data_IF_552364548428
#
_entry.id   IF_552364548428
#
_cell.length_a   1.000
_cell.length_b   1.000
_cell.length_c   1.000
_cell.angle_alpha   90.00
_cell.angle_beta   90.00
_cell.angle_gamma   90.00
#
_symmetry.space_group_name_H-M   'P 1'
#
loop_
_entity.id
_entity.type
_entity.pdbx_description
1 polymer ?
#
# COMPACT_ATOMS: atom_id res chain seq x y z
N UNK A 1 14.21 11.81 -28.25
CA UNK A 1 14.47 10.56 -27.70
C UNK A 1 15.34 10.64 -26.53
N UNK A 2 15.01 10.35 -25.39
CA UNK A 2 15.78 10.52 -24.55
C UNK A 2 15.96 8.82 -23.56
N UNK A 3 16.83 9.13 -22.44
CA UNK A 3 16.52 7.75 -21.43
C UNK A 3 15.92 8.42 -20.57
N UNK A 4 15.20 7.78 -19.78
CA UNK A 4 14.49 8.59 -18.81
C UNK A 4 14.50 6.93 -17.31
N UNK A 5 15.33 7.48 -16.31
CA UNK A 5 15.27 6.17 -15.12
C UNK A 5 14.53 6.87 -14.21
N UNK A 6 13.38 5.64 -13.28
CA UNK A 6 12.77 5.97 -12.24
C UNK A 6 13.31 5.50 -11.24
N UNK A 7 12.58 6.25 -10.42
CA UNK A 7 13.08 5.83 -8.85
C UNK A 7 11.20 5.56 -8.38
N UNK A 8 10.88 5.07 -7.41
CA UNK A 8 9.68 5.03 -7.16
C UNK A 8 9.70 4.48 -5.36
N UNK A 9 8.92 5.21 -4.14
CA UNK A 9 9.10 5.38 -3.21
C UNK A 9 7.70 5.09 -2.86
N UNK A 10 7.70 4.69 -1.50
CA UNK A 10 6.82 4.96 -1.00
C UNK A 10 5.54 3.59 -0.86
N UNK A 11 3.84 3.88 -1.59
CA UNK A 11 3.10 2.85 -0.94
C UNK A 11 3.03 2.54 -2.83
N UNK A 12 1.97 1.25 -2.34
CA UNK A 12 1.06 0.43 -3.78
C UNK A 12 0.63 1.77 -4.76
N UNK A 13 -0.21 2.79 -4.32
CA UNK A 13 -0.68 3.57 -4.98
C UNK A 13 0.51 4.65 -5.55
N UNK A 14 1.28 5.21 -5.04
CA UNK A 14 2.23 5.66 -6.04
C UNK A 14 3.34 4.80 -6.92
N UNK A 15 3.61 4.06 -6.21
CA UNK A 15 3.76 2.75 -7.72
C UNK A 15 2.96 3.05 -8.84
N UNK A 16 1.87 2.58 -8.30
CA UNK A 16 0.82 2.42 -9.97
C UNK A 16 0.97 4.30 -10.41
N UNK A 17 0.92 5.59 -9.50
CA UNK A 17 1.33 6.63 -10.42
C UNK A 17 2.32 6.87 -11.26
N UNK A 18 3.74 6.11 -10.66
CA UNK A 18 4.90 5.77 -11.39
C UNK A 18 4.60 5.22 -12.71
N UNK A 19 4.15 4.02 -12.29
CA UNK A 19 4.47 3.25 -13.83
C UNK A 19 3.48 3.93 -14.56
N UNK A 20 2.06 4.71 -14.13
CA UNK A 20 1.38 5.26 -15.51
C UNK A 20 2.32 6.45 -16.01
N UNK A 21 3.16 7.03 -15.25
CA UNK A 21 4.25 8.15 -15.87
C UNK A 21 4.98 7.08 -16.83
N UNK A 22 5.82 6.02 -16.60
CA UNK A 22 6.71 5.53 -17.33
C UNK A 22 6.24 4.73 -18.64
N UNK A 23 4.29 4.54 -18.64
CA UNK A 23 4.10 4.22 -19.86
C UNK A 23 4.26 5.51 -20.50
N UNK A 24 3.59 6.75 -19.90
CA UNK A 24 3.05 7.76 -20.80
C UNK A 24 4.68 8.39 -21.27
N UNK A 25 5.99 7.84 -20.98
CA UNK A 25 7.01 8.04 -21.43
C UNK A 25 7.37 7.35 -22.47
N UNK A 26 7.41 6.15 -22.24
CA UNK A 26 7.40 5.26 -23.24
C UNK A 26 6.50 5.65 -24.48
N UNK A 27 4.98 6.12 -24.76
CA UNK A 27 4.32 6.64 -25.50
C UNK A 27 4.51 7.69 -26.42
N UNK A 28 5.65 8.77 -25.43
CA UNK A 28 6.14 9.65 -26.49
C UNK A 28 7.48 9.38 -27.02
N UNK A 29 7.97 8.27 -27.28
CA UNK A 29 8.52 7.51 -27.75
C UNK A 29 10.38 7.74 -27.06
N UNK A 30 10.31 8.16 -26.00
CA UNK A 30 11.36 7.91 -25.21
C UNK A 30 11.47 6.32 -24.58
N UNK A 31 12.77 6.55 -23.72
CA UNK A 31 13.17 4.59 -23.29
C UNK A 31 13.61 4.95 -21.91
N UNK A 32 12.48 4.65 -21.01
CA UNK A 32 12.25 3.95 -20.19
C UNK A 32 14.05 2.78 -19.55
N UNK A 33 14.36 3.24 -18.57
CA UNK A 33 15.68 2.74 -18.63
C UNK A 33 15.22 1.74 -17.55
N UNK A 34 15.95 0.59 -17.05
CA UNK A 34 16.09 -0.63 -16.01
C UNK A 34 16.88 0.28 -14.82
N UNK A 35 17.92 1.00 -15.05
CA UNK A 35 18.66 1.74 -13.61
C UNK A 35 18.27 3.42 -13.65
N UNK A 36 19.31 3.80 -13.04
CA UNK A 36 19.10 5.99 -13.55
C UNK A 36 20.43 5.97 -13.39
N UNK A 37 21.47 5.09 -14.15
CA UNK A 37 22.62 5.52 -14.21
C UNK A 37 22.59 5.51 -15.97
N UNK A 38 22.91 6.55 -15.94
CA UNK A 38 23.38 6.73 -18.18
C UNK A 38 21.69 7.51 -18.23
N UNK A 39 20.84 7.88 -17.47
CA UNK A 39 19.80 8.83 -17.79
C UNK A 39 19.77 9.98 -17.90
N UNK A 40 19.31 10.33 -19.08
CA UNK A 40 19.23 11.52 -19.31
C UNK A 40 18.35 12.13 -18.61
N UNK A 41 17.39 11.98 -17.83
CA UNK A 41 16.49 12.38 -17.08
C UNK A 41 16.11 11.40 -16.10
N UNK A 42 16.01 11.33 -14.34
CA UNK A 42 15.57 10.69 -13.44
C UNK A 42 14.28 10.97 -12.78
N UNK A 43 13.82 10.41 -13.19
CA UNK A 43 12.40 11.09 -12.55
C UNK A 43 12.00 9.88 -10.83
N UNK A 44 11.96 10.61 -10.05
CA UNK A 44 11.92 10.59 -8.27
C UNK A 44 10.70 10.57 -8.13
N UNK A 45 9.86 9.73 -7.55
CA UNK A 45 8.67 9.20 -7.33
C UNK A 45 8.34 9.17 -5.61
N UNK A 46 8.25 10.42 -5.01
CA UNK A 46 8.48 10.33 -3.74
C UNK A 46 7.44 9.94 -2.87
N UNK A 47 7.28 9.68 -1.44
CA UNK A 47 6.65 9.65 -0.32
C UNK A 47 6.68 10.74 0.53
N UNK A 48 5.64 11.25 0.88
CA UNK A 48 6.27 12.55 2.11
C UNK A 48 4.57 12.51 3.49
N UNK A 49 4.29 11.39 3.35
CA UNK A 49 3.63 10.95 4.33
C UNK A 49 3.67 11.14 5.88
N UNK A 50 5.08 9.94 6.03
CA UNK A 50 5.79 10.08 7.68
C UNK A 50 6.98 10.91 7.61
N UNK A 51 7.75 10.58 8.89
CA UNK A 51 8.94 11.00 8.74
C UNK A 51 10.14 10.32 8.09
N UNK A 52 9.69 9.26 8.24
CA UNK A 52 10.68 7.78 7.99
C UNK A 52 11.05 7.87 6.70
N UNK A 53 9.36 8.33 5.75
CA UNK A 53 9.57 8.26 4.38
C UNK A 53 9.94 9.72 3.19
N UNK A 54 9.63 10.40 4.02
CA UNK A 54 10.57 12.04 4.09
C UNK A 54 12.20 11.74 3.41
N UNK A 55 12.41 11.22 5.01
CA UNK A 55 14.21 10.86 5.31
C UNK A 55 14.90 10.22 3.99
N UNK A 56 13.70 9.35 3.59
CA UNK A 56 14.16 8.17 2.64
C UNK A 56 13.99 8.63 1.05
N UNK A 57 12.93 9.22 1.12
CA UNK A 57 13.12 10.51 -0.21
C UNK A 57 14.37 11.22 -0.40
N UNK A 58 14.57 11.43 0.99
CA UNK A 58 16.05 12.71 0.44
C UNK A 58 17.16 12.22 0.47
N UNK A 59 17.43 11.00 0.80
CA UNK A 59 18.26 10.32 0.98
C UNK A 59 18.65 9.97 -0.68
N UNK A 60 17.57 9.25 -1.49
CA UNK A 60 17.06 8.70 -2.95
C UNK A 60 17.78 10.10 -3.35
N UNK A 61 17.32 11.48 -3.29
CA UNK A 61 17.48 12.94 -4.00
C UNK A 61 18.96 13.26 -4.04
N UNK A 62 19.47 13.08 -2.72
CA UNK A 62 20.67 13.52 -2.60
C UNK A 62 22.12 12.32 -3.33
N UNK A 63 21.52 11.18 -2.95
CA UNK A 63 22.23 9.77 -4.17
C UNK A 63 22.56 9.98 -5.33
N UNK A 64 21.49 10.52 -5.95
CA UNK A 64 20.95 10.76 -7.47
C UNK A 64 21.62 12.15 -7.84
N UNK A 65 21.67 13.36 -6.63
CA UNK A 65 22.47 14.46 -6.84
C UNK A 65 24.10 14.12 -7.39
N UNK A 66 24.69 13.24 -5.98
CA UNK A 66 25.71 13.17 -6.43
C UNK A 66 26.15 12.03 -7.91
N UNK A 67 25.28 11.28 -8.29
CA UNK A 67 25.57 10.52 -9.64
C UNK A 67 25.33 11.68 -10.89
N UNK A 68 24.84 12.52 -10.88
CA UNK A 68 24.47 14.04 -11.31
C UNK A 68 26.10 14.87 -11.34
N UNK A 69 26.30 14.95 -9.94
CA UNK A 69 27.57 15.31 -9.98
C UNK A 69 29.11 14.57 -10.54
N UNK A 70 28.77 13.43 -10.40
CA UNK A 70 29.74 12.69 -11.62
C UNK A 70 29.70 12.57 -13.11
N UNK A 71 28.68 13.04 -13.42
CA UNK A 71 28.15 13.50 -14.99
C UNK A 71 27.17 11.84 -15.22
N UNK A 72 26.58 10.37 -14.80
CA UNK A 72 26.40 9.66 -14.63
C UNK A 72 24.73 9.96 -14.84
N UNK A 73 24.01 10.59 -14.46
CA UNK A 73 23.11 11.59 -14.58
C UNK A 73 22.74 12.36 -14.85
N UNK A 74 21.86 12.51 -16.18
CA UNK A 74 21.77 14.24 -16.61
C UNK A 74 21.17 15.52 -15.76
N UNK A 75 19.91 15.12 -15.02
CA UNK A 75 18.58 15.77 -14.76
C UNK A 75 18.08 15.71 -13.83
N UNK A 76 17.38 15.66 -12.78
CA UNK A 76 16.57 15.38 -11.94
C UNK A 76 15.37 15.90 -11.66
N UNK A 77 13.91 15.12 -12.03
CA UNK A 77 12.99 15.26 -11.77
C UNK A 77 11.91 14.98 -10.65
N UNK A 78 11.67 16.04 -9.58
CA UNK A 78 11.30 14.96 -8.17
C UNK A 78 9.74 15.21 -8.59
N UNK A 79 9.03 13.89 -8.44
CA UNK A 79 7.49 14.00 -8.29
C UNK A 79 6.85 13.42 -6.73
N UNK A 80 5.41 13.45 -6.29
CA UNK A 80 4.98 12.77 -5.70
C UNK A 80 4.18 13.59 -4.30
N UNK A 81 4.23 12.63 -3.25
CA UNK A 81 4.04 13.47 -1.91
C UNK A 81 4.94 14.32 -1.63
N UNK A 82 5.90 13.99 -1.36
CA UNK A 82 6.76 15.32 -1.15
C UNK A 82 6.41 16.39 -1.32
N UNK A 83 7.20 16.52 -3.01
CA UNK A 83 7.08 17.48 -3.84
C UNK A 83 5.76 18.18 -3.78
N UNK A 84 4.80 17.60 -3.63
CA UNK A 84 3.52 18.09 -3.19
C UNK A 84 2.94 18.50 -2.15
N UNK A 85 4.21 18.46 -0.97
CA UNK A 85 3.95 18.97 -0.05
C UNK A 85 4.45 20.33 0.39
N UNK A 86 6.12 20.28 0.14
CA UNK A 86 7.18 21.02 0.35
C UNK A 86 6.87 22.30 -1.37
N UNK A 87 6.90 21.50 -2.15
CA UNK A 87 6.62 22.72 -3.18
C UNK A 87 8.16 23.14 -3.57
N UNK A 88 8.01 25.15 -3.71
CA UNK A 88 9.21 25.03 -4.23
C UNK A 88 10.15 25.62 -3.12
N UNK A 89 10.25 25.06 -1.78
CA UNK A 89 11.23 24.78 -1.10
C UNK A 89 12.25 23.62 -1.07
N UNK A 90 11.95 22.33 -1.73
CA UNK A 90 12.79 21.64 -2.72
C UNK A 90 13.72 22.16 -3.21
N UNK A 91 13.81 23.15 -4.34
CA UNK A 91 14.24 23.75 -5.08
C UNK A 91 15.02 24.77 -4.17
N UNK A 92 15.02 25.69 -3.30
CA UNK A 92 16.21 26.39 -2.36
C UNK A 92 16.61 25.51 -1.36
N UNK A 93 16.51 24.32 -1.14
CA UNK A 93 17.27 23.35 -0.06
C UNK A 93 17.90 22.11 -1.27
N UNK A 94 17.16 21.83 -2.38
CA UNK A 94 18.09 20.92 -2.94
C UNK A 94 18.48 22.16 -4.58
N UNK A 95 19.21 22.83 -4.59
CA UNK A 95 19.84 23.10 -5.79
C UNK A 95 20.13 22.63 -7.12
N UNK A 96 20.61 21.16 -6.95
CA UNK A 96 20.50 20.28 -7.54
C UNK A 96 19.55 19.44 -8.88
N UNK A 97 18.30 19.79 -7.62
CA UNK A 97 17.10 19.25 -8.10
C UNK A 97 16.83 20.53 -9.56
N UNK A 98 16.63 20.15 -10.82
CA UNK A 98 16.10 20.62 -11.89
C UNK A 98 14.75 21.02 -12.17
N UNK A 99 13.61 20.36 -11.81
CA UNK A 99 12.49 20.30 -11.65
C UNK A 99 11.61 19.34 -10.35
N UNK A 100 10.36 20.33 -10.71
CA UNK A 100 9.04 19.41 -9.52
C UNK A 100 7.93 19.29 -9.94
N UNK A 101 7.26 18.39 -9.74
CA UNK A 101 5.97 18.38 -9.79
C UNK A 101 5.08 17.54 -9.00
N UNK A 102 3.79 18.05 -8.75
CA UNK A 102 2.90 17.65 -7.54
C UNK A 102 2.38 16.69 -8.12
N UNK A 103 1.35 16.09 -7.35
CA UNK A 103 0.79 14.83 -7.20
C UNK A 103 -0.77 15.54 -8.45
N UNK A 104 -1.27 16.50 -8.70
CA UNK A 104 -2.23 16.78 -9.60
C UNK A 104 -1.62 17.17 -11.30
N UNK A 105 0.14 16.91 -11.54
CA UNK A 105 0.44 16.87 -12.23
C UNK A 105 1.20 16.14 -13.43
N UNK A 106 0.97 14.70 -13.02
CA UNK A 106 1.54 13.60 -13.33
C UNK A 106 1.03 13.15 -14.88
N UNK A 107 0.46 13.62 -15.21
CA UNK A 107 -0.18 13.83 -16.78
C UNK A 107 0.79 14.78 -17.37
N UNK A 108 1.48 15.83 -16.82
CA UNK A 108 2.60 16.40 -17.85
C UNK A 108 4.16 15.90 -17.64
N UNK A 109 4.32 14.72 -17.16
CA UNK A 109 5.27 14.15 -16.76
C UNK A 109 6.36 14.27 -18.42
N UNK A 110 5.65 14.06 -19.48
CA UNK A 110 6.54 14.22 -20.81
C UNK A 110 6.83 15.83 -21.03
N UNK A 111 5.71 16.79 -20.90
CA UNK A 111 6.19 17.96 -21.63
C UNK A 111 7.48 18.80 -20.44
N UNK A 112 6.85 17.82 -18.90
CA UNK A 112 8.39 18.38 -17.96
C UNK A 112 9.53 17.77 -18.22
N UNK A 113 9.74 16.71 -18.94
CA UNK A 113 10.53 16.19 -19.22
C UNK A 113 11.27 16.93 -20.50
N UNK A 114 10.55 17.00 -21.53
CA UNK A 114 11.26 17.60 -22.84
C UNK A 114 12.34 19.27 -22.58
N UNK A 115 11.18 19.92 -21.11
CA UNK A 115 11.57 21.40 -20.77
C UNK A 115 12.66 20.83 -20.13
N UNK A 116 13.06 20.00 -19.12
CA UNK A 116 14.48 20.28 -18.60
C UNK A 116 15.69 19.51 -19.80
N UNK A 117 15.14 18.30 -20.88
CA UNK A 117 15.77 18.46 -21.90
C UNK A 117 16.42 19.52 -23.01
N UNK A 118 15.47 20.47 -22.44
CA UNK A 118 16.02 21.77 -23.32
C UNK A 118 16.52 22.89 -22.26
N UNK A 119 16.86 22.56 -20.84
CA UNK A 119 17.79 23.45 -20.02
C UNK A 119 16.96 24.54 -19.47
N UNK A 120 15.42 23.98 -19.25
CA UNK A 120 14.80 24.72 -18.20
C UNK A 120 14.34 24.02 -17.10
N UNK A 121 13.79 24.89 -15.95
CA UNK A 121 13.61 24.45 -15.21
C UNK A 121 12.08 24.29 -15.23
N UNK A 122 11.16 23.36 -14.31
CA UNK A 122 10.26 23.11 -14.11
C UNK A 122 9.65 22.91 -12.54
N UNK A 123 8.75 23.82 -12.83
CA UNK A 123 7.76 23.98 -11.54
C UNK A 123 6.08 23.48 -12.04
N UNK A 124 5.45 22.54 -11.71
CA UNK A 124 3.97 22.25 -11.77
C UNK A 124 3.31 21.45 -10.84
N UNK A 125 2.04 21.88 -10.18
CA UNK A 125 1.36 21.61 -9.06
C UNK A 125 0.52 21.32 -9.82
N UNK A 126 -0.52 21.20 -10.16
CA UNK A 126 -2.08 21.55 -11.01
C UNK A 126 -2.76 21.24 -10.23
N UNK A 127 -3.83 20.86 -10.31
CA UNK A 127 -5.20 20.23 -8.85
C UNK A 127 -5.14 19.12 -8.63
N UNK A 128 -4.71 18.93 -7.45
CA UNK A 128 -5.30 17.57 -6.96
C UNK A 128 -6.55 17.42 -6.77
N UNK A 129 -7.18 17.86 -7.23
CA UNK A 129 -8.94 17.43 -6.84
C UNK A 129 -9.34 17.34 -8.53
N UNK A 130 -7.81 17.05 -9.47
CA UNK A 130 -8.63 16.87 -11.06
C UNK A 130 -8.69 15.67 -11.50
N UNK A 131 -9.92 15.00 -12.37
CA UNK A 131 -10.08 13.52 -12.90
C UNK A 131 -8.76 13.02 -13.21
N UNK A 132 -8.40 11.84 -12.63
CA UNK A 132 -7.15 11.28 -13.16
C UNK A 132 -7.42 10.63 -14.71
N UNK A 133 -6.51 11.53 -15.24
CA UNK A 133 -6.64 10.69 -17.24
C UNK A 133 -6.44 9.38 -16.99
N UNK A 134 -7.28 8.20 -17.78
CA UNK A 134 -7.12 6.63 -17.77
C UNK A 134 -5.85 6.96 -18.67
N UNK A 135 -4.82 5.52 -18.51
CA UNK A 135 -3.76 4.98 -19.24
C UNK A 135 -3.23 4.14 -19.11
N UNK A 136 -2.13 3.46 -20.15
CA UNK A 136 -1.62 2.16 -19.46
C UNK A 136 -0.76 2.15 -18.42
N UNK A 137 0.08 1.35 -18.44
CA UNK A 137 1.01 1.28 -17.38
C UNK A 137 1.98 0.45 -18.19
N UNK A 138 3.50 0.95 -17.14
CA UNK A 138 4.59 -0.50 -17.27
C UNK A 138 4.59 -0.95 -15.84
N UNK A 139 4.13 -2.21 -15.72
CA UNK A 139 4.24 -2.63 -14.09
C UNK A 139 5.43 -3.40 -14.15
N UNK A 140 5.59 -2.66 -12.53
CA UNK A 140 6.78 -2.89 -12.26
C UNK A 140 7.19 -3.85 -10.93
N UNK A 141 6.22 -4.79 -10.56
CA UNK A 141 5.70 -5.48 -9.97
C UNK A 141 6.24 -6.87 -10.71
N UNK A 142 6.68 -8.17 -10.06
CA UNK A 142 6.35 -9.26 -10.55
C UNK A 142 5.49 -9.64 -11.55
N UNK A 143 5.68 -10.62 -11.97
CA UNK A 143 4.23 -10.68 -13.14
C UNK A 143 3.07 -11.11 -12.39
N UNK A 144 3.49 -12.14 -11.77
CA UNK A 144 2.44 -12.45 -10.93
C UNK A 144 1.31 -11.78 -9.85
N UNK A 145 1.61 -10.99 -9.77
CA UNK A 145 0.65 -10.09 -8.89
C UNK A 145 1.04 -8.27 -9.25
N UNK A 146 -0.40 -7.98 -9.00
CA UNK A 146 -0.49 -6.46 -9.31
C UNK A 146 -1.21 -5.53 -8.27
N UNK A 147 -0.74 -4.49 -7.96
CA UNK A 147 -2.14 -3.61 -7.56
C UNK A 147 -2.71 -2.63 -8.49
N UNK A 148 -4.14 -2.69 -8.48
CA UNK A 148 -5.14 -1.99 -9.52
C UNK A 148 -5.37 -0.95 -8.08
N UNK A 149 -5.13 0.51 -8.92
CA UNK A 149 -5.62 1.48 -8.12
C UNK A 149 -7.51 2.33 -8.37
N UNK A 150 -8.19 1.72 -7.57
CA UNK A 150 -9.56 2.18 -7.83
C UNK A 150 -10.22 3.53 -7.43
N UNK A 151 -9.58 4.43 -7.41
CA UNK A 151 -9.60 5.51 -6.20
C UNK A 151 -8.56 6.59 -6.14
N UNK A 152 -8.54 7.61 -6.15
CA UNK A 152 -7.84 8.71 -5.83
C UNK A 152 -8.20 9.47 -4.43
N UNK A 153 -7.29 10.17 -3.70
CA UNK A 153 -7.62 11.36 -2.71
C UNK A 153 -8.28 10.60 -1.59
N UNK A 154 -8.83 11.32 -0.69
CA UNK A 154 -9.37 10.68 0.99
C UNK A 154 -10.02 12.01 1.48
N UNK A 155 -11.65 11.74 1.64
CA UNK A 155 -12.60 12.57 2.51
C UNK A 155 -12.67 12.53 3.69
N UNK A 156 -12.05 11.41 4.37
CA UNK A 156 -11.97 11.13 6.04
C UNK A 156 -11.95 11.90 7.10
N UNK A 157 -10.48 12.61 6.72
CA UNK A 157 -9.86 13.78 7.20
C UNK A 157 -10.02 13.49 8.85
N UNK A 158 -9.07 12.46 8.79
CA UNK A 158 -8.55 12.14 9.96
C UNK A 158 -7.47 13.08 10.50
N UNK A 159 -7.29 13.05 12.07
CA UNK A 159 -6.58 14.72 12.26
C UNK A 159 -5.16 14.33 12.31
N UNK A 160 -4.58 13.30 12.55
CA UNK A 160 -3.36 12.92 12.18
C UNK A 160 -2.79 12.96 10.64
N UNK A 161 -3.75 12.83 9.68
CA UNK A 161 -3.70 12.40 8.07
C UNK A 161 -3.51 13.78 7.34
N UNK A 162 -2.57 13.72 6.54
CA UNK A 162 -1.97 14.97 5.38
C UNK A 162 -2.36 14.27 4.11
N UNK A 163 -2.98 13.21 3.83
CA UNK A 163 -3.79 13.14 2.54
C UNK A 163 -4.49 13.57 2.18
N UNK A 164 -5.09 14.33 2.46
CA UNK A 164 -6.22 15.01 1.95
C UNK A 164 -6.04 15.98 1.18
N UNK A 165 -4.77 16.92 1.62
CA UNK A 165 -3.68 17.78 1.42
C UNK A 165 -3.16 17.63 0.10
N UNK A 166 -2.53 16.04 0.06
CA UNK A 166 -1.92 15.45 -1.04
C UNK A 166 -2.22 14.81 -1.92
N UNK A 167 -3.77 14.55 -1.93
CA UNK A 167 -4.35 13.62 -3.02
C UNK A 167 -5.42 14.74 -3.36
N UNK A 168 -5.74 15.37 -2.18
CA UNK A 168 -7.52 15.64 -2.65
C UNK A 168 -8.16 14.88 -2.43
N UNK A 169 -9.33 15.28 -2.77
CA UNK A 169 -10.69 14.87 -2.41
C UNK A 169 -10.82 13.54 -3.02
N UNK A 170 -11.79 12.48 -2.24
CA UNK A 170 -12.43 11.22 -2.90
C UNK A 170 -12.59 11.10 -4.03
N UNK A 171 -12.27 10.16 -5.23
CA UNK A 171 -12.20 10.18 -6.65
C UNK A 171 -11.72 8.56 -6.95
N UNK A 172 -13.57 8.44 -7.04
CA UNK A 172 -13.81 6.64 -7.61
C UNK A 172 -13.22 6.90 -9.38
N UNK A 173 -12.58 6.50 -9.34
CA UNK A 173 -12.48 5.86 -11.08
C UNK A 173 -13.84 5.02 -11.72
N UNK A 174 -14.08 4.81 -13.13
CA UNK A 174 -14.86 4.61 -13.85
C UNK A 174 -14.90 2.92 -13.75
N UNK A 175 -15.96 2.12 -13.38
CA UNK A 175 -16.14 0.52 -13.09
C UNK A 175 -15.23 0.09 -14.41
N UNK A 176 -15.68 0.68 -15.55
CA UNK A 176 -15.05 0.18 -16.91
C UNK A 176 -13.86 0.04 -17.25
N UNK A 177 -13.08 1.28 -16.88
CA UNK A 177 -11.93 1.62 -16.74
C UNK A 177 -10.81 0.85 -15.94
N UNK A 178 -11.35 0.21 -14.71
CA UNK A 178 -11.12 -0.72 -13.78
C UNK A 178 -11.14 -1.74 -14.43
N UNK A 179 -12.41 -2.21 -15.01
CA UNK A 179 -12.26 -3.25 -15.67
C UNK A 179 -11.39 -3.87 -16.62
N UNK A 180 -11.06 -2.71 -16.80
CA UNK A 180 -10.47 -3.09 -18.91
C UNK A 180 -9.23 -3.09 -17.74
N UNK A 181 -8.66 -2.28 -17.40
CA UNK A 181 -7.11 -2.22 -16.84
C UNK A 181 -6.75 -4.00 -16.23
N UNK A 182 -7.51 -4.49 -15.28
CA UNK A 182 -7.43 -5.88 -14.48
C UNK A 182 -7.52 -6.50 -15.52
N UNK A 183 -8.42 -6.56 -16.93
CA UNK A 183 -8.00 -7.50 -18.03
C UNK A 183 -6.90 -7.57 -18.67
N UNK A 184 -6.17 -6.42 -18.87
CA UNK A 184 -4.90 -6.01 -19.67
C UNK A 184 -4.06 -6.88 -18.31
N UNK A 185 -4.01 -6.33 -17.21
CA UNK A 185 -3.11 -7.06 -16.20
C UNK A 185 -3.33 -8.62 -15.80
N UNK A 186 -4.84 -9.38 -16.05
CA UNK A 186 -4.68 -10.47 -15.97
C UNK A 186 -3.84 -11.35 -17.60
N UNK A 187 -4.48 -10.71 -18.79
CA UNK A 187 -3.47 -11.17 -20.26
C UNK A 187 -1.94 -11.26 -20.21
N UNK A 188 -1.65 -9.99 -19.18
CA UNK A 188 0.14 -10.11 -19.16
C UNK A 188 0.14 -11.11 -17.97
N UNK A 189 -0.05 -11.80 -17.34
CA UNK A 189 0.46 -12.86 -16.45
C UNK A 189 0.12 -12.38 -14.61
N UNK A 190 -0.81 -11.20 -14.39
CA UNK A 190 -1.05 -11.28 -12.95
C UNK A 190 -1.67 -11.93 -12.67
N UNK A 191 -1.42 -12.96 -11.49
CA UNK A 191 -2.56 -13.94 -11.22
C UNK A 191 -3.09 -13.65 -9.51
N UNK A 192 -2.30 -12.57 -9.12
CA UNK A 192 -3.50 -12.28 -7.18
C UNK A 192 -3.26 -10.39 -7.92
N UNK A 193 -4.43 -10.22 -8.15
CA UNK A 193 -5.17 -8.68 -8.02
C UNK A 193 -5.59 -8.10 -6.39
N UNK A 194 -4.79 -6.73 -6.81
CA UNK A 194 -4.35 -6.28 -5.22
C UNK A 194 -5.31 -4.80 -5.10
N UNK A 195 -6.07 -4.75 -4.26
CA UNK A 195 -7.27 -3.63 -4.48
C UNK A 195 -6.83 -2.71 -4.19
N UNK A 196 -6.43 -1.48 -4.41
CA UNK A 196 -6.29 -0.55 -3.26
C UNK A 196 -6.87 0.82 -3.83
N UNK A 197 -6.66 1.63 -2.48
CA UNK A 197 -7.36 3.34 -2.62
C UNK A 197 -6.95 3.60 -1.53
N UNK A 198 -6.68 5.12 -1.12
CA UNK A 198 -6.62 5.32 0.34
C UNK A 198 -7.89 5.24 1.27
N UNK A 199 -9.22 4.67 0.66
CA UNK A 199 -10.37 4.14 1.41
C UNK A 199 -10.75 3.52 0.76
N UNK A 200 -10.31 2.23 0.15
CA UNK A 200 -11.00 1.43 -0.94
C UNK A 200 -12.50 1.08 -0.66
N UNK A 201 -13.24 1.13 0.70
CA UNK A 201 -14.51 0.76 1.17
C UNK A 201 -15.87 2.32 0.84
N UNK A 202 -14.81 3.16 0.01
CA UNK A 202 -15.89 4.03 -0.34
C UNK A 202 -16.41 4.28 -1.69
N UNK A 203 -15.75 3.27 -2.73
CA UNK A 203 -15.47 2.68 -4.16
C UNK A 203 -16.94 3.67 -5.01
N UNK A 204 -17.05 4.34 -5.42
CA UNK A 204 -18.86 4.68 -6.15
C UNK A 204 -19.53 5.77 -5.43
N UNK A 205 -19.21 5.99 -4.15
CA UNK A 205 -19.93 6.36 -3.21
C UNK A 205 -20.07 8.12 -3.53
N UNK A 206 -19.07 8.89 -4.30
CA UNK A 206 -18.88 10.14 -5.24
C UNK A 206 -19.39 10.07 -6.47
N UNK A 207 -19.63 9.46 -6.98
CA UNK A 207 -20.72 9.49 -8.18
C UNK A 207 -22.32 9.51 -8.18
N UNK A 208 -22.80 10.32 -8.94
CA UNK A 208 -23.92 11.02 -8.80
C UNK A 208 -25.23 10.16 -7.79
N UNK A 209 -25.21 8.70 -7.97
CA UNK A 209 -25.75 8.11 -7.21
C UNK A 209 -25.64 7.05 -5.87
N UNK A 210 -24.67 8.20 -5.19
CA UNK A 210 -23.88 7.83 -3.82
C UNK A 210 -23.84 6.29 -3.78
N UNK A 211 -23.72 5.89 -4.75
CA UNK A 211 -24.24 4.04 -4.09
C UNK A 211 -22.41 3.23 -3.37
N UNK A 212 -22.60 2.66 -2.93
CA UNK A 212 -21.55 1.66 -2.70
C UNK A 212 -20.92 0.85 -3.47
N UNK A 213 -20.12 1.35 -4.69
CA UNK A 213 -20.16 0.15 -5.78
C UNK A 213 -19.10 -1.09 -5.94
N UNK A 214 -17.98 -0.84 -4.46
CA UNK A 214 -17.38 -2.15 -4.24
C UNK A 214 -17.78 -3.41 -4.45
N UNK A 215 -19.24 -3.79 -3.54
CA UNK A 215 -19.57 -4.99 -4.07
C UNK A 215 -19.42 -5.90 -5.25
N UNK A 216 -20.36 -4.60 -6.00
CA UNK A 216 -20.33 -4.67 -7.57
C UNK A 216 -18.92 -5.34 -8.35
N UNK A 217 -17.81 -4.24 -7.99
CA UNK A 217 -16.72 -4.63 -8.20
C UNK A 217 -16.04 -5.74 -8.43
N UNK A 218 -16.07 -5.70 -7.09
CA UNK A 218 -15.27 -7.12 -6.78
C UNK A 218 -16.19 -8.60 -7.67
N UNK A 219 -17.42 -8.37 -7.57
CA UNK A 219 -17.94 -10.07 -8.15
C UNK A 219 -17.45 -9.46 -10.03
N UNK A 220 -17.63 -8.57 -10.59
CA UNK A 220 -17.08 -8.17 -11.95
C UNK A 220 -15.58 -8.50 -11.92
N UNK A 221 -14.61 -8.26 -11.32
CA UNK A 221 -13.47 -9.03 -10.91
C UNK A 221 -13.42 -10.10 -10.90
N UNK A 222 -14.01 -11.06 -10.27
CA UNK A 222 -13.94 -12.53 -10.15
C UNK A 222 -14.46 -13.06 -11.42
N UNK A 223 -15.34 -12.63 -12.33
CA UNK A 223 -15.49 -13.17 -13.60
C UNK A 223 -14.23 -13.48 -15.05
N UNK A 224 -13.03 -12.26 -14.18
CA UNK A 224 -11.84 -12.41 -15.18
C UNK A 224 -11.04 -13.68 -15.16
N UNK A 225 -11.17 -13.93 -16.20
CA UNK A 225 -10.23 -15.36 -16.38
C UNK A 225 -8.71 -14.87 -16.14
N UNK A 226 -8.15 -15.78 -15.61
CA UNK A 226 -6.40 -15.26 -15.41
C UNK A 226 -6.38 -14.81 -13.98
N UNK A 227 -7.33 -14.26 -13.25
CA UNK A 227 -6.60 -14.12 -11.76
C UNK A 227 -7.39 -14.77 -11.26
N UNK A 228 -6.61 -15.33 -9.85
CA UNK A 228 -6.80 -16.55 -9.29
C UNK A 228 -7.19 -16.05 -8.02
N UNK A 229 -5.80 -14.84 -7.11
CA UNK A 229 -6.74 -14.22 -5.92
C UNK A 229 -7.56 -12.30 -6.31
N UNK A 230 -7.83 -12.17 -5.24
CA UNK A 230 -8.76 -10.71 -5.34
C UNK A 230 -8.10 -9.97 -3.98
N UNK A 231 -7.10 -9.47 -3.31
CA UNK A 231 -7.26 -8.76 -2.13
C UNK A 231 -7.80 -7.77 -2.37
N UNK A 232 -8.10 -6.98 -1.13
CA UNK A 232 -8.94 -5.82 -0.57
C UNK A 232 -8.04 -4.99 0.37
N UNK A 233 -7.46 -4.18 0.10
CA UNK A 233 -6.56 -3.17 0.78
C UNK A 233 -7.56 -2.07 1.39
N UNK A 234 -7.12 -1.07 2.82
CA UNK A 234 -7.61 -0.19 3.58
C UNK A 234 -9.22 0.02 2.98
N UNK A 235 -9.44 -0.77 3.90
CA UNK A 235 -11.51 -0.72 4.35
C UNK A 235 -11.47 -0.18 5.70
N UNK A 236 -12.92 0.70 5.21
CA UNK A 236 -12.79 1.22 6.80
C UNK A 236 -13.87 0.45 7.29
N UNK A 237 -14.40 0.70 8.66
CA UNK A 237 -14.61 -0.44 9.91
C UNK A 237 -16.50 0.08 9.22
N UNK A 238 -16.23 1.49 9.56
CA UNK A 238 -17.92 2.14 8.93
C UNK A 238 -18.55 1.66 7.67
N UNK A 239 -17.90 1.53 7.14
CA UNK A 239 -17.97 1.15 5.47
C UNK A 239 -18.22 0.02 5.38
N UNK A 240 -18.18 -1.16 6.12
CA UNK A 240 -18.24 -2.45 5.89
C UNK A 240 -19.32 -3.18 6.50
N UNK A 241 -20.43 -2.83 5.10
CA UNK A 241 -21.89 -3.39 5.35
C UNK A 241 -22.04 -5.03 5.07
N UNK A 242 -23.33 -5.43 5.06
CA UNK A 242 -24.01 -7.00 4.75
C UNK A 242 -23.13 -7.37 3.18
N UNK A 243 -23.83 -6.38 2.30
CA UNK A 243 -23.40 -6.83 1.07
C UNK A 243 -21.68 -7.25 0.83
N UNK A 244 -20.66 -5.91 1.24
CA UNK A 244 -19.34 -6.51 0.78
C UNK A 244 -19.07 -7.93 1.58
N UNK A 245 -19.70 -7.79 3.06
CA UNK A 245 -19.56 -9.48 3.96
C UNK A 245 -19.69 -10.27 2.84
N UNK A 246 -20.94 -10.56 2.27
CA UNK A 246 -21.35 -11.50 1.45
C UNK A 246 -20.73 -12.13 0.27
N UNK A 247 -20.10 -10.86 -0.58
CA UNK A 247 -19.63 -10.85 -1.96
C UNK A 247 -17.89 -11.37 -1.37
N UNK A 248 -17.43 -10.99 -0.15
CA UNK A 248 -16.10 -11.63 0.29
C UNK A 248 -16.17 -13.15 0.86
N UNK A 249 -17.05 -13.46 1.55
CA UNK A 249 -17.80 -15.02 2.13
C UNK A 249 -18.18 -15.56 0.86
N UNK A 250 -18.67 -15.55 -0.26
CA UNK A 250 -18.84 -16.23 -1.25
C UNK A 250 -18.34 -16.42 -2.62
N UNK A 251 -17.26 -15.04 -2.55
CA UNK A 251 -16.27 -14.88 -4.38
C UNK A 251 -14.86 -16.53 -3.75
N UNK A 252 -14.92 -17.30 -4.41
CA UNK A 252 -14.00 -18.08 -4.02
C UNK A 252 -12.45 -17.36 -4.52
N UNK A 253 -12.20 -16.55 -5.19
CA UNK A 253 -11.34 -15.83 -5.82
C UNK A 253 -10.98 -14.57 -4.82
N UNK A 254 -11.75 -13.79 -4.00
CA UNK A 254 -11.35 -12.64 -2.95
C UNK A 254 -10.98 -13.80 -1.82
N UNK A 255 -9.44 -13.56 -1.85
CA UNK A 255 -9.03 -13.87 -0.75
C UNK A 255 -9.45 -13.31 0.50
N UNK A 256 -9.14 -14.63 1.59
CA UNK A 256 -10.25 -13.86 3.19
C UNK A 256 -9.11 -13.27 4.13
N UNK A 257 -8.71 -12.50 3.58
CA UNK A 257 -7.92 -11.46 4.20
C UNK A 257 -8.39 -9.91 4.14
N UNK A 258 -8.57 -9.05 5.43
CA UNK A 258 -9.21 -7.85 5.03
C UNK A 258 -8.26 -6.99 6.01
N UNK A 259 -7.65 -5.83 5.18
CA UNK A 259 -7.02 -4.46 5.88
C UNK A 259 -7.49 -3.84 6.02
N UNK A 260 -8.37 -3.71 8.09
CA UNK A 260 -8.76 -2.43 8.03
C UNK A 260 -8.43 -1.78 9.21
N UNK A 261 -7.99 -0.72 8.89
CA UNK A 261 -6.88 0.20 9.92
C UNK A 261 -7.57 0.79 10.75
N UNK A 262 -7.39 0.59 12.50
CA UNK A 262 -8.56 1.15 13.30
C UNK A 262 -7.76 2.23 13.72
N UNK A 263 -6.49 1.93 14.20
CA UNK A 263 -5.86 3.00 14.50
C UNK A 263 -5.46 3.28 16.33
N UNK A 264 -6.64 3.12 16.30
CA UNK A 264 -6.84 3.25 17.80
C UNK A 264 -8.29 2.10 18.33
N UNK A 265 -8.18 1.88 19.30
CA UNK A 265 -9.78 1.08 19.85
C UNK A 265 -10.39 2.22 20.81
N UNK A 266 -9.61 2.98 21.71
CA UNK A 266 -10.19 3.99 22.67
C UNK A 266 -11.45 4.85 22.12
N UNK A 267 -12.38 5.11 22.57
CA UNK A 267 -13.46 6.25 22.21
C UNK A 267 -13.35 8.14 22.23
N UNK A 268 -12.09 7.91 23.23
CA UNK A 268 -11.86 9.47 23.81
C UNK A 268 -10.66 9.60 22.16
N UNK A 269 -9.96 8.51 22.16
CA UNK A 269 -8.73 8.65 21.15
C UNK A 269 -9.28 8.68 19.61
N UNK A 270 -10.23 7.73 19.32
CA UNK A 270 -10.69 8.09 18.07
C UNK A 270 -11.97 9.06 17.95
N UNK A 271 -12.45 9.35 18.86
CA UNK A 271 -13.01 11.30 18.62
C UNK A 271 -12.21 12.23 18.28
N UNK A 272 -10.96 11.92 19.00
CA UNK A 272 -10.73 13.13 19.07
C UNK A 272 -9.65 13.50 17.46
N UNK A 273 -9.06 12.45 16.94
CA UNK A 273 -8.55 11.64 16.25
C UNK A 273 -9.32 12.10 15.03
N UNK A 274 -11.16 12.13 15.48
CA UNK A 274 -11.65 12.37 13.76
C UNK A 274 -12.08 11.17 13.06
N UNK A 275 -11.65 9.92 14.01
CA UNK A 275 -12.20 8.80 13.20
C UNK A 275 -13.68 8.58 13.30
N UNK A 276 -14.11 7.90 12.73
CA UNK A 276 -16.21 7.42 12.82
C UNK A 276 -16.02 5.83 13.62
N UNK A 277 -17.28 6.08 14.49
CA UNK A 277 -17.48 4.64 15.01
C UNK A 277 -16.76 4.59 16.12
N UNK A 278 -16.67 3.88 17.06
CA UNK A 278 -16.40 3.57 18.49
C UNK A 278 -15.63 2.16 18.68
N UNK A 279 -15.31 1.71 19.91
CA UNK A 279 -14.76 0.43 20.30
C UNK A 279 -15.97 -0.62 19.83
N UNK A 280 -16.79 -0.22 20.34
CA UNK A 280 -18.45 -1.38 20.07
C UNK A 280 -18.58 -1.40 18.76
N UNK A 281 -18.62 -0.84 18.04
CA UNK A 281 -18.71 -1.00 16.32
C UNK A 281 -17.79 -1.49 15.98
N UNK A 282 -16.30 -1.56 16.85
CA UNK A 282 -15.07 -2.28 15.56
C UNK A 282 -15.10 -3.56 16.29
N UNK A 283 -15.81 -3.74 17.82
CA UNK A 283 -16.23 -5.29 17.89
C UNK A 283 -17.00 -6.27 17.71
N UNK A 284 -17.87 -5.33 17.60
CA UNK A 284 -18.79 -6.13 17.00
C UNK A 284 -18.86 -6.27 15.42
N UNK A 285 -18.15 -5.27 14.52
CA UNK A 285 -17.61 -6.39 13.15
C UNK A 285 -16.48 -7.17 12.73
N UNK A 286 -16.21 -6.96 14.25
CA UNK A 286 -14.49 -8.46 14.03
C UNK A 286 -15.52 -10.03 14.17
N UNK A 287 -16.55 -9.89 15.43
CA UNK A 287 -17.07 -10.72 15.46
C UNK A 287 -18.34 -10.97 14.62
N UNK A 288 -18.82 -9.96 13.95
CA UNK A 288 -19.54 -10.61 12.72
C UNK A 288 -19.00 -10.85 11.42
N UNK A 289 -17.74 -10.21 10.82
CA UNK A 289 -16.76 -11.24 9.72
C UNK A 289 -16.16 -12.42 9.73
N UNK A 290 -15.81 -12.69 11.36
CA UNK A 290 -14.99 -14.12 11.97
C UNK A 290 -16.32 -14.90 11.98
N UNK A 291 -17.48 -14.79 12.20
CA UNK A 291 -18.62 -15.79 11.99
C UNK A 291 -19.07 -16.27 10.49
N UNK A 292 -19.04 -14.55 9.34
CA UNK A 292 -19.32 -14.93 8.19
C UNK A 292 -18.63 -15.01 7.34
N UNK A 293 -17.13 -15.39 7.69
CA UNK A 293 -16.38 -15.28 6.68
C UNK A 293 -14.81 -16.39 7.43
N UNK A 294 -15.55 -17.72 7.58
CA UNK A 294 -14.62 -18.84 8.03
C UNK A 294 -13.14 -18.53 7.08
N UNK A 295 -12.08 -18.64 8.26
CA UNK A 295 -10.81 -18.45 7.92
C UNK A 295 -10.27 -17.11 7.44
N UNK A 296 -11.14 -15.74 8.09
CA UNK A 296 -10.48 -14.55 7.88
C UNK A 296 -9.37 -13.93 8.23
N UNK A 297 -8.45 -13.82 7.96
CA UNK A 297 -7.53 -12.97 8.56
C UNK A 297 -7.49 -11.28 8.71
N UNK A 298 -7.25 -10.87 9.93
CA UNK A 298 -7.42 -9.41 10.14
C UNK A 298 -6.51 -8.93 9.86
N UNK A 299 -5.77 -7.67 9.04
CA UNK A 299 -4.52 -7.39 9.21
C UNK A 299 -5.51 -6.42 9.93
N UNK A 300 -4.80 -4.93 10.75
CA UNK A 300 -5.05 -3.57 10.80
C UNK A 300 -3.64 -3.00 11.61
N UNK A 301 -3.58 -1.44 11.59
CA UNK A 301 -2.49 -0.95 11.83
C UNK A 301 -3.11 0.16 13.01
N UNK A 302 -2.11 0.29 14.01
CA UNK A 302 -2.22 0.63 15.41
C UNK A 302 -0.98 1.94 15.44
N UNK A 303 -1.81 2.71 15.96
CA UNK A 303 -0.43 3.90 16.07
C UNK A 303 -0.71 4.48 17.62
N UNK A 304 0.83 4.36 18.22
CA UNK A 304 1.17 4.75 19.80
C UNK A 304 1.40 6.04 19.95
N UNK A 305 1.08 6.31 21.57
CA UNK A 305 1.31 7.65 21.14
C UNK A 305 0.44 9.23 20.75
N UNK A 306 -0.59 8.56 20.17
CA UNK A 306 -1.63 9.22 19.77
C UNK A 306 -1.60 10.82 20.73
N UNK A 307 -2.39 11.92 20.05
CA UNK A 307 -2.61 13.01 21.20
C UNK A 307 -3.86 12.50 21.94
N UNK A 308 -3.55 12.98 22.88
CA UNK A 308 -4.72 12.30 24.46
C UNK A 308 -4.46 10.82 24.96
N UNK A 309 -3.82 10.24 24.82
CA UNK A 309 -3.00 9.05 25.12
C UNK A 309 -2.67 8.78 26.05
N UNK A 310 -3.29 8.90 27.22
CA UNK A 310 -2.79 8.39 28.74
C UNK A 310 -2.39 6.57 29.16
N UNK A 311 -2.08 6.45 29.77
CA UNK A 311 -1.76 4.91 30.39
C UNK A 311 -2.99 4.51 30.49
N UNK A 312 -4.23 4.66 31.02
CA UNK A 312 -5.57 3.95 30.71
C UNK A 312 -5.60 3.70 29.41
N UNK A 313 -5.98 4.80 28.29
CA UNK A 313 -6.09 4.67 26.97
C UNK A 313 -4.91 3.50 26.64
N UNK A 314 -4.02 3.62 26.80
CA UNK A 314 -3.00 2.58 26.06
C UNK A 314 -3.10 1.04 26.98
N UNK A 315 -3.37 0.84 27.87
CA UNK A 315 -3.80 -0.14 28.50
C UNK A 315 -4.98 -0.68 27.90
N UNK A 316 -6.15 0.10 27.41
CA UNK A 316 -7.02 -0.53 27.14
C UNK A 316 -6.73 -1.27 24.78
N UNK A 317 -6.08 -0.34 24.79
CA UNK A 317 -5.43 -0.97 23.69
C UNK A 317 -4.77 -2.22 23.42
N UNK A 318 -3.66 -2.36 24.74
CA UNK A 318 -3.15 -3.13 24.67
C UNK A 318 -4.11 -4.67 25.31
N UNK A 319 -5.31 -4.38 25.88
CA UNK A 319 -6.43 -5.53 26.15
C UNK A 319 -7.31 -5.91 25.26
N UNK A 320 -7.93 -4.55 24.13
CA UNK A 320 -8.19 -4.85 23.49
C UNK A 320 -6.77 -5.66 21.72
N UNK A 321 -6.19 -5.33 22.11
CA UNK A 321 -5.37 -6.46 20.77
C UNK A 321 -5.26 -7.73 21.36
N UNK A 322 -5.03 -8.24 22.86
CA UNK A 322 -4.88 -9.83 23.23
C UNK A 322 -6.48 -10.18 23.14
N UNK A 323 -7.20 -9.56 23.30
CA UNK A 323 -9.12 -9.80 23.15
C UNK A 323 -9.09 -10.23 21.73
N UNK A 324 -8.84 -9.13 20.37
CA UNK A 324 -9.60 -9.38 19.25
C UNK A 324 -8.64 -10.23 18.60
N UNK A 325 -7.22 -10.30 19.05
CA UNK A 325 -6.53 -11.27 18.50
C UNK A 325 -6.70 -11.23 16.87
N UNK A 326 -6.12 -10.10 16.05
CA UNK A 326 -5.99 -9.62 14.98
C UNK A 326 -4.95 -10.30 14.43
N UNK A 327 -4.99 -11.34 13.10
CA UNK A 327 -3.47 -11.83 12.64
C UNK A 327 -2.64 -11.32 12.35
N UNK A 328 -2.74 -9.95 11.90
CA UNK A 328 -1.76 -9.03 11.13
C UNK A 328 -1.94 -7.49 12.04
N UNK A 329 -0.95 -7.29 12.51
CA UNK A 329 -0.78 -5.96 13.08
C UNK A 329 0.62 -4.84 12.99
N UNK A 330 0.28 -4.06 12.26
CA UNK A 330 1.77 -3.16 11.91
C UNK A 330 1.32 -2.19 13.59
N UNK A 331 2.05 -1.79 14.57
CA UNK A 331 2.21 -1.10 15.85
C UNK A 331 3.28 -0.07 14.63
N UNK A 332 2.75 1.67 15.10
CA UNK A 332 3.59 2.71 14.36
C UNK A 332 3.67 3.24 15.26
N UNK A 333 4.54 4.60 15.72
CA UNK A 333 4.68 5.84 16.30
C UNK A 333 3.95 6.86 16.02
N UNK A 334 3.21 7.56 16.74
CA UNK A 334 2.20 8.82 16.04
C UNK A 334 3.28 9.77 15.54
N UNK A 335 3.77 9.94 14.30
CA UNK A 335 4.45 10.99 13.83
C UNK A 335 3.21 12.48 13.51
N UNK A 336 3.78 13.68 14.30
CA UNK A 336 3.16 15.11 13.82
C UNK A 336 3.18 15.25 12.64
N UNK A 337 2.37 15.25 11.74
CA UNK A 337 2.17 15.79 10.41
C UNK A 337 2.51 17.29 10.38
N UNK A 338 3.48 17.87 9.83
CA UNK A 338 2.78 19.30 9.71
C UNK A 338 1.82 19.85 8.70
N UNK A 339 0.92 20.83 9.21
CA UNK A 339 -0.22 21.23 8.59
C UNK A 339 -1.30 20.28 9.25
N UNK A 340 -1.46 19.26 9.51
CA UNK A 340 -2.87 18.40 10.34
C UNK A 340 -3.03 18.99 11.69
N UNK A 341 -4.31 18.88 12.10
CA UNK A 341 -5.18 18.74 13.59
C UNK A 341 -4.02 18.72 14.37
N UNK A 342 -4.05 17.18 14.28
CA UNK A 342 -2.96 16.72 15.27
C UNK A 342 -1.92 17.30 15.29
N UNK A 343 -0.88 17.40 14.76
CA UNK A 343 0.21 18.55 14.77
C UNK A 343 0.42 19.28 16.01
N UNK A 344 -0.70 20.02 15.92
CA UNK A 344 -0.93 21.40 17.14
C UNK A 344 -1.38 21.14 18.10
N UNK A 345 -1.67 19.37 18.63
CA UNK A 345 -2.41 19.02 19.94
C UNK A 345 -1.04 18.83 20.83
N UNK A 346 -1.12 18.67 22.11
CA UNK A 346 -0.77 18.09 22.90
C UNK A 346 0.06 16.67 22.50
N UNK A 347 1.37 16.27 22.81
CA UNK A 347 2.18 15.21 22.00
C UNK A 347 2.20 14.45 23.63
N UNK A 348 2.25 12.56 23.47
CA UNK A 348 3.21 11.70 24.27
C UNK A 348 4.50 12.36 23.96
N UNK A 349 5.16 11.91 25.19
CA UNK A 349 6.31 11.99 24.94
C UNK A 349 6.76 11.35 23.88
N UNK A 350 8.21 11.32 22.68
CA UNK A 350 8.00 10.73 22.05
C UNK A 350 8.58 8.69 22.78
N UNK A 351 9.80 9.27 23.49
CA UNK A 351 10.38 7.84 24.13
C UNK A 351 9.01 7.10 24.52
N UNK A 352 8.26 7.57 25.38
CA UNK A 352 7.12 6.78 25.73
C UNK A 352 5.61 6.38 24.66
N UNK A 353 5.95 6.79 23.83
CA UNK A 353 4.98 6.32 22.17
C UNK A 353 5.94 5.08 21.86
N UNK A 354 7.38 5.80 21.56
CA UNK A 354 8.27 4.24 21.31
C UNK A 354 8.26 3.06 22.19
N UNK A 355 7.99 3.36 23.19
CA UNK A 355 7.84 2.11 24.22
C UNK A 355 6.49 1.46 24.42
N UNK A 356 5.34 2.60 24.17
CA UNK A 356 4.24 1.49 23.56
C UNK A 356 4.57 0.98 22.34
N UNK A 357 4.55 1.54 21.55
CA UNK A 357 4.76 0.36 20.01
C UNK A 357 5.77 -0.61 20.36
N UNK A 358 6.56 -0.85 20.78
CA UNK A 358 7.33 -2.10 21.19
C UNK A 358 6.33 -2.89 22.17
N UNK A 359 5.32 -2.15 22.37
CA UNK A 359 4.98 -3.07 23.94
C UNK A 359 3.67 -3.88 22.88
N UNK A 360 3.27 -2.96 21.72
CA UNK A 360 2.37 -3.49 21.00
C UNK A 360 2.45 -4.62 19.84
N UNK A 361 4.26 -4.27 19.50
CA UNK A 361 4.60 -5.46 19.02
C UNK A 361 5.15 -6.92 19.20
N UNK A 362 5.48 -6.72 21.06
CA UNK A 362 5.62 -7.79 21.77
C UNK A 362 4.33 -8.50 21.60
N UNK A 363 2.90 -7.84 21.76
CA UNK A 363 2.06 -8.54 21.68
C UNK A 363 1.42 -9.49 20.59
N UNK A 364 1.80 -8.57 19.72
CA UNK A 364 1.39 -9.22 18.13
C UNK A 364 2.25 -10.07 18.13
N UNK A 365 3.75 -10.56 18.44
CA UNK A 365 4.49 -11.70 17.79
C UNK A 365 4.03 -12.29 18.66
N UNK A 366 3.69 -12.60 19.94
CA UNK A 366 3.00 -13.46 20.94
C UNK A 366 1.53 -14.01 19.46
N UNK A 367 0.75 -13.61 19.39
CA UNK A 367 -0.50 -13.58 18.97
C UNK A 367 0.00 -14.16 17.62
N UNK A 368 0.56 -13.95 16.58
CA UNK A 368 1.30 -14.38 15.59
C UNK A 368 2.20 -15.66 15.40
N UNK A 369 2.47 -16.14 16.39
CA UNK A 369 3.17 -17.27 16.63
C UNK A 369 2.05 -18.36 17.22
N UNK A 370 1.26 -18.13 17.63
CA UNK A 370 0.12 -18.76 18.04
C UNK A 370 -0.80 -18.96 16.62
N UNK A 371 -0.55 -18.50 15.84
CA UNK A 371 -1.61 -18.47 14.69
C UNK A 371 -0.54 -19.16 13.88
N UNK A 372 0.28 -18.78 13.70
CA UNK A 372 1.68 -19.80 12.91
C UNK A 372 1.70 -21.44 13.67
N UNK A 373 1.50 -21.44 14.52
CA UNK A 373 1.92 -22.71 15.48
C UNK A 373 -0.02 -23.85 15.22
N UNK A 374 -0.55 -23.12 14.85
CA UNK A 374 -2.16 -23.44 14.13
C UNK A 374 -2.22 -23.64 12.87
N UNK A 375 -1.15 -23.37 11.85
CA UNK A 375 -0.84 -24.07 10.60
C UNK A 375 -0.07 -25.08 10.67
N UNK A 376 0.75 -25.44 11.20
CA UNK A 376 1.24 -26.79 11.17
C UNK A 376 0.54 -27.91 11.25
N UNK A 377 0.72 -28.68 10.37
CA UNK A 377 0.08 -29.96 9.82
C UNK A 377 -0.98 -29.73 8.78
N UNK A 378 -1.31 -28.56 7.95
CA UNK A 378 -2.22 -27.96 7.70
C UNK A 378 -1.67 -27.98 6.05
N UNK A 379 -2.63 -28.39 4.99
CA UNK A 379 -1.62 -27.83 3.47
C UNK A 379 -3.01 -26.71 3.37
N UNK A 380 -1.98 -25.88 2.40
CA UNK A 380 -2.13 -24.67 2.63
C UNK A 380 -1.70 -24.15 0.42
N UNK A 381 -2.41 -23.65 -0.15
CA UNK A 381 -2.12 -23.26 -1.13
C UNK A 381 -1.26 -21.67 -1.19
N UNK A 382 0.24 -22.14 -1.82
CA UNK A 382 1.25 -20.85 -1.88
C UNK A 382 1.04 -20.59 -3.16
N UNK A 383 1.32 -19.42 -3.64
CA UNK A 383 1.70 -18.38 -4.35
C UNK A 383 3.03 -18.11 -3.87
N UNK A 384 4.02 -19.03 -5.27
CA UNK A 384 5.41 -18.43 -5.41
C UNK A 384 6.07 -17.50 -5.85
N UNK A 385 6.66 -16.96 -4.94
CA UNK A 385 6.82 -15.32 -5.30
C UNK A 385 8.76 -15.44 -5.21
N UNK A 386 9.21 -16.69 -5.32
CA UNK A 386 10.72 -16.40 -5.49
C UNK A 386 11.74 -17.97 -5.02
N UNK A 387 12.77 -17.53 -5.49
CA UNK A 387 13.95 -18.05 -4.67
C UNK A 387 14.87 -17.56 -4.13
N UNK A 388 15.12 -18.23 -2.50
CA UNK A 388 16.43 -17.18 -1.89
C UNK A 388 17.79 -17.79 -2.45
N UNK A 389 18.36 -17.31 -2.76
CA UNK A 389 19.70 -17.72 -2.91
C UNK A 389 20.92 -18.06 -2.05
N UNK A 390 20.56 -17.49 -0.59
CA UNK A 390 21.21 -17.16 0.59
C UNK A 390 20.54 -18.80 1.27
N UNK A 391 19.28 -18.59 1.25
CA UNK A 391 18.69 -19.80 2.00
C UNK A 391 18.89 -21.13 1.22
N UNK A 392 18.73 -20.49 -0.31
CA UNK A 392 18.84 -21.91 -0.98
C UNK A 392 17.44 -23.04 -0.96
N UNK A 393 16.16 -22.26 -1.13
CA UNK A 393 15.40 -22.25 -0.65
C UNK A 393 13.99 -21.53 -1.56
N UNK A 394 12.87 -21.80 -2.28
CA UNK A 394 11.49 -21.45 -2.73
C UNK A 394 11.07 -20.38 -1.23
N UNK A 395 10.49 -19.10 -1.93
CA UNK A 395 9.39 -18.49 -0.74
C UNK A 395 8.07 -18.59 -1.66
N UNK A 396 7.31 -18.12 -1.09
CA UNK A 396 5.67 -17.21 -1.59
C UNK A 396 5.03 -17.33 -0.43
N UNK A 397 4.18 -17.09 -0.22
CA UNK A 397 2.81 -16.59 0.33
C UNK A 397 1.21 -17.23 0.21
N UNK A 398 0.90 -17.49 1.24
CA UNK A 398 -0.45 -17.67 1.46
C UNK A 398 -1.47 -16.51 1.16
N UNK A 399 -2.99 -16.89 1.04
CA UNK A 399 -3.57 -15.96 1.11
C UNK A 399 -4.34 -14.86 2.39
N UNK A 400 -2.95 -15.45 3.47
CA UNK A 400 -2.79 -14.97 4.70
C UNK A 400 -1.94 -13.79 4.59
N UNK A 401 -1.05 -13.86 3.54
CA UNK A 401 0.00 -12.54 3.42
C UNK A 401 0.00 -12.09 2.06
N UNK A 402 -0.02 -10.61 2.82
CA UNK A 402 0.20 -9.68 1.40
C UNK A 402 1.97 -9.46 1.18
N UNK A 403 1.82 -9.15 -0.18
CA UNK A 403 3.40 -9.13 -0.82
C UNK A 403 3.94 -7.62 0.23
N UNK A 404 5.09 -7.76 0.56
CA UNK A 404 6.18 -6.89 1.33
C UNK A 404 5.71 -6.40 2.66
N UNK A 405 4.80 -7.19 2.95
CA UNK A 405 4.10 -6.32 4.53
C UNK A 405 4.01 -7.33 4.85
N UNK A 406 3.72 -8.68 5.16
CA UNK A 406 3.28 -9.82 6.12
C UNK A 406 4.63 -10.70 5.89
N UNK A 407 4.42 -11.99 6.60
CA UNK A 407 5.12 -12.90 6.60
C UNK A 407 5.08 -13.65 5.19
N UNK A 408 5.89 -14.51 5.11
CA UNK A 408 5.67 -15.63 3.84
C UNK A 408 6.30 -16.97 3.94
N UNK A 409 5.59 -17.68 3.14
CA UNK A 409 6.32 -19.53 3.12
C UNK A 409 7.30 -20.07 2.60
N UNK A 410 8.39 -20.28 3.29
CA UNK A 410 9.57 -21.28 3.36
C UNK A 410 8.99 -22.83 2.50
N UNK A 411 9.52 -22.79 1.24
CA UNK A 411 8.87 -24.31 0.59
C UNK A 411 10.13 -25.03 0.28
N UNK A 412 10.12 -26.28 1.27
CA UNK A 412 11.15 -27.41 0.01
C UNK A 412 10.33 -27.85 -0.76
N UNK A 413 11.04 -28.18 -1.80
CA UNK A 413 10.25 -28.76 -3.35
C UNK A 413 11.81 -29.85 -4.27
N UNK A 414 11.59 -30.77 -4.10
CA UNK A 414 12.26 -31.78 -5.00
C UNK A 414 12.32 -31.55 -6.25
N UNK A 415 11.24 -31.00 -6.77
CA UNK A 415 11.07 -30.08 -8.07
C UNK A 415 11.64 -28.58 -8.25
N UNK A 416 11.78 -28.16 -9.26
CA UNK A 416 12.28 -27.07 -9.58
C UNK A 416 10.71 -25.82 -9.65
N UNK A 417 10.49 -24.96 -9.08
CA UNK A 417 9.08 -24.25 -8.95
C UNK A 417 9.50 -22.75 -9.59
N UNK A 418 8.31 -22.19 -10.18
CA UNK A 418 8.12 -20.91 -10.89
C UNK A 418 7.60 -19.72 -10.44
N UNK A 419 8.26 -18.71 -10.08
CA UNK A 419 7.53 -17.49 -9.92
C UNK A 419 5.89 -17.52 -10.45
N UNK A 420 5.14 -17.23 -9.36
CA UNK A 420 3.81 -17.38 -9.88
C UNK A 420 3.10 -18.68 -10.22
N UNK A 421 3.60 -19.76 -9.74
CA UNK A 421 2.59 -21.01 -9.54
C UNK A 421 1.96 -21.23 -8.18
N UNK A 422 1.33 -21.78 -8.24
CA UNK A 422 0.27 -21.98 -7.21
C UNK A 422 0.58 -23.20 -6.59
N UNK A 423 0.47 -23.93 -5.30
CA UNK A 423 1.49 -25.11 -5.02
C UNK A 423 0.92 -25.81 -3.66
N UNK A 424 0.44 -26.66 -3.13
CA UNK A 424 0.06 -27.24 -2.14
C UNK A 424 1.15 -27.29 -0.92
N UNK A 425 1.21 -26.45 -0.05
CA UNK A 425 2.64 -26.94 0.84
C UNK A 425 2.00 -27.21 2.26
N UNK A 426 2.13 -28.13 2.69
CA UNK A 426 2.30 -29.07 4.37
C UNK A 426 3.22 -28.57 5.14
N UNK A 427 2.79 -27.78 5.88
CA UNK A 427 3.27 -26.70 6.70
C UNK A 427 3.69 -27.64 8.23
N UNK A 428 4.93 -27.57 8.14
CA UNK A 428 5.99 -28.44 9.09
C UNK A 428 6.46 -27.90 10.26
N UNK A 429 7.06 -26.55 10.07
CA UNK A 429 7.28 -25.18 10.87
C UNK A 429 7.13 -24.35 10.98
N UNK A 430 7.87 -23.15 11.89
CA UNK A 430 7.60 -21.92 11.74
C UNK A 430 9.39 -21.34 11.96
N UNK A 431 9.82 -20.25 11.18
CA UNK A 431 10.84 -19.65 10.73
C UNK A 431 11.28 -18.70 11.14
N UNK A 432 11.39 -17.68 11.98
CA UNK A 432 11.23 -16.56 12.42
C UNK A 432 10.06 -15.92 12.38
N UNK A 433 8.73 -15.90 12.74
CA UNK A 433 7.75 -15.93 12.43
C UNK A 433 6.85 -15.73 11.00
N UNK A 434 7.77 -16.58 10.16
CA UNK A 434 7.62 -16.93 8.49
C UNK A 434 7.31 -18.52 8.83
N UNK A 435 5.88 -19.11 7.80
CA UNK A 435 5.85 -20.53 8.02
C UNK A 435 7.11 -20.80 7.21
N UNK A 436 6.78 -22.54 7.43
CA UNK A 436 8.37 -23.45 6.37
C UNK A 436 7.19 -24.71 6.37
N UNK A 437 7.33 -25.10 4.86
CA UNK A 437 7.17 -26.27 4.78
C UNK A 437 7.25 -27.28 3.47
N UNK A 438 6.79 -28.00 3.04
CA UNK A 438 7.37 -28.92 2.03
C UNK A 438 6.01 -28.94 0.94
N UNK A 439 6.32 -29.32 -0.81
CA UNK A 439 5.22 -29.30 -1.42
C UNK A 439 4.53 -30.72 -1.02
N UNK A 440 3.22 -30.40 -1.38
CA UNK A 440 2.78 -31.98 -1.03
C UNK A 440 2.20 -32.60 -2.78
N UNK A 441 2.54 -33.50 -3.46
CA UNK A 441 1.97 -34.50 -4.26
C UNK A 441 0.64 -34.27 -4.55
N UNK A 442 -0.31 -33.86 -5.22
CA UNK A 442 -1.74 -34.65 -5.26
C UNK A 442 -1.92 -35.82 -5.79
N UNK A 443 -2.49 -37.03 -5.00
CA UNK A 443 -2.69 -38.29 -5.10
C UNK A 443 -3.93 -38.13 -6.26
#
# INVERSE_FOLDING_TARGET
>A
MATIGFISLGCAKNQVDCERMMFRVQEAGHTVNEGIVGSDVVVINTCGFIDSAKSEAIDYILQTAALKAEGQVGKILVTGCLSQRYQGDILQEMPEVDGILGTGSYTKIVPAIEQLLSGHKVVDFGSIDAPEEETGRVVTTPEHFSYIKIAEGCSNRCAFCIIPYLRGKYRSRQLDDVLYEARVLAANGTKELIVVAQDTSRYGTDFPEHKRLLPELLRELCKIDGLHWIRVHYVYPDEIDDELIDVIASEPKIVKYLDIPIQHCNDKILSTMHRRGDKKLIEELFAKLRTRIPGLVIRTSLIAGLPGEGEEEFQELCQFLREQRMERVGAFVFSPEEGTPAATMEHVDEEVARERAQTLEMIQSQIMDEYNAAQIGKTLEVLVDGYDEEQEQFYGRTYADSPDIDGRVWIASEEPLHEGDFVNVTIDGCIDGDLAGYVTEEE
#
